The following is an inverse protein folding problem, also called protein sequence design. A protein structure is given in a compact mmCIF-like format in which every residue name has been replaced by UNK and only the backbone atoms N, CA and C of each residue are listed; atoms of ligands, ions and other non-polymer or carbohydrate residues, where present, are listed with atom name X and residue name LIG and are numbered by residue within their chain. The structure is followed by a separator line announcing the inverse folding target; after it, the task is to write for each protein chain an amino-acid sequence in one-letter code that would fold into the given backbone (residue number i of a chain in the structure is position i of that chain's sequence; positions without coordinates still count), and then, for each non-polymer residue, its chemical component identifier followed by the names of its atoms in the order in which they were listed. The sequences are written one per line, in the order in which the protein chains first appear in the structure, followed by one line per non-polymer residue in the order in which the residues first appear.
data_IF_707294337494
#
_entry.id   IF_707294337494
#
_cell.length_a   1.000
_cell.length_b   1.000
_cell.length_c   1.000
_cell.angle_alpha   90.00
_cell.angle_beta   90.00
_cell.angle_gamma   90.00
#
_symmetry.space_group_name_H-M   'P 1'
#
loop_
_entity.id
_entity.type
_entity.pdbx_description
1 polymer ?
#
# COMPACT_ATOMS: atom_id res chain seq x y z
N UNK A 1 -25.64 0.43 2.90
CA UNK A 1 -24.50 -0.09 3.04
C UNK A 1 -23.82 0.20 1.65
N UNK A 2 -22.80 1.04 1.70
CA UNK A 2 -22.07 1.63 0.78
C UNK A 2 -20.95 0.96 0.29
N UNK A 3 -20.22 0.34 -0.39
CA UNK A 3 -19.39 0.49 -0.93
C UNK A 3 -18.51 1.07 -2.24
N UNK A 4 -17.10 1.47 -1.87
CA UNK A 4 -16.37 2.49 -2.74
C UNK A 4 -15.39 1.47 -3.43
N UNK A 5 -14.63 1.60 -4.40
CA UNK A 5 -13.89 0.54 -4.86
C UNK A 5 -12.92 1.34 -5.73
N UNK A 6 -11.51 1.44 -5.75
CA UNK A 6 -11.18 2.04 -6.55
C UNK A 6 -9.81 1.15 -6.76
N UNK A 7 -9.70 0.93 -8.18
CA UNK A 7 -8.68 -0.05 -8.60
C UNK A 7 -7.21 0.47 -9.12
N UNK A 8 -7.58 2.39 -9.20
CA UNK A 8 -6.36 2.75 -8.49
C UNK A 8 -5.98 3.72 -7.15
N UNK A 9 -4.79 4.04 -6.90
CA UNK A 9 -4.48 5.49 -6.07
C UNK A 9 -5.26 6.81 -6.49
N UNK A 10 -4.88 7.05 -7.64
CA UNK A 10 -5.09 8.06 -9.06
C UNK A 10 -6.89 8.16 -8.72
N UNK A 11 -7.88 7.02 -9.09
CA UNK A 11 -9.04 6.70 -8.90
C UNK A 11 -9.50 7.85 -7.90
N UNK A 12 -8.72 7.15 -6.53
CA UNK A 12 -9.40 7.41 -5.12
C UNK A 12 -8.76 8.57 -4.79
N UNK A 13 -7.41 9.11 -4.77
CA UNK A 13 -7.61 11.17 -4.74
C UNK A 13 -8.59 11.95 -5.68
N UNK A 14 -9.04 11.30 -6.96
CA UNK A 14 -9.98 12.41 -7.67
C UNK A 14 -11.13 11.91 -7.46
N UNK A 15 -11.74 10.88 -6.82
CA UNK A 15 -12.76 10.66 -5.65
C UNK A 15 -12.97 11.27 -4.47
N UNK A 16 -11.84 11.50 -3.69
CA UNK A 16 -11.55 11.99 -2.60
C UNK A 16 -11.38 13.85 -2.71
N UNK A 17 -11.10 14.25 -4.33
CA UNK A 17 -11.52 15.32 -4.69
C UNK A 17 -12.19 16.36 -5.42
N UNK A 18 -13.20 15.49 -5.97
CA UNK A 18 -14.17 15.70 -6.82
C UNK A 18 -15.51 15.33 -6.68
N UNK A 19 -15.62 14.29 -6.13
CA UNK A 19 -16.49 13.55 -5.56
C UNK A 19 -16.29 12.12 -6.78
N UNK A 20 -17.22 10.62 -6.16
CA UNK A 20 -17.46 10.06 -7.22
C UNK A 20 -18.01 9.85 -8.17
N UNK A 21 -19.37 10.49 -7.96
CA UNK A 21 -20.21 10.77 -8.67
C UNK A 21 -19.70 11.59 -9.91
N UNK A 22 -18.63 12.11 -10.10
CA UNK A 22 -17.85 12.32 -11.51
C UNK A 22 -17.10 11.24 -12.15
N UNK A 23 -17.28 10.06 -11.34
CA UNK A 23 -16.64 9.01 -12.04
C UNK A 23 -18.02 8.26 -12.53
N UNK A 24 -18.69 8.11 -12.21
CA UNK A 24 -20.02 7.59 -12.64
C UNK A 24 -21.20 8.42 -13.23
N UNK A 25 -21.09 9.46 -13.86
CA UNK A 25 -21.90 10.39 -14.65
C UNK A 25 -23.43 10.55 -13.75
N UNK A 26 -23.78 9.88 -12.98
CA UNK A 26 -24.99 9.86 -12.06
C UNK A 26 -25.29 10.88 -10.92
N UNK A 27 -25.97 11.80 -10.97
CA UNK A 27 -26.57 12.61 -10.63
C UNK A 27 -25.77 12.51 -8.55
N UNK A 28 -25.25 13.93 -9.32
CA UNK A 28 -23.91 14.50 -8.11
C UNK A 28 -25.28 14.96 -6.64
N UNK A 29 -24.41 13.62 -5.76
CA UNK A 29 -25.40 13.45 -4.31
C UNK A 29 -24.88 14.90 -4.08
N UNK A 30 -25.90 15.83 -3.78
CA UNK A 30 -25.47 17.02 -3.59
C UNK A 30 -24.75 17.23 -3.13
N UNK A 31 -23.51 18.20 -3.07
CA UNK A 31 -22.15 18.79 -2.50
C UNK A 31 -22.39 18.61 -1.01
N UNK A 32 -22.37 17.55 -0.09
CA UNK A 32 -22.28 17.62 1.31
C UNK A 32 -21.48 18.41 1.61
N UNK A 33 -21.95 19.06 2.93
CA UNK A 33 -20.54 19.67 3.84
C UNK A 33 -19.51 18.84 3.70
N UNK A 34 -18.72 18.60 3.20
CA UNK A 34 -17.24 17.79 3.64
C UNK A 34 -16.54 18.32 4.61
N UNK A 35 -16.91 17.98 6.16
CA UNK A 35 -16.35 18.29 7.00
C UNK A 35 -14.51 18.02 7.09
N UNK A 36 -14.51 16.86 6.54
CA UNK A 36 -12.88 16.34 6.33
C UNK A 36 -12.12 17.22 5.63
N UNK A 37 -12.65 18.35 4.80
CA UNK A 37 -12.10 19.78 3.82
C UNK A 37 -11.86 20.86 4.91
N UNK A 38 -12.38 21.11 6.18
CA UNK A 38 -12.65 22.10 6.73
C UNK A 38 -10.94 22.15 7.50
N UNK A 39 -10.51 23.36 7.28
CA UNK A 39 -9.76 23.74 7.76
C UNK A 39 -8.75 24.30 9.01
N UNK A 40 -9.05 23.80 10.42
CA UNK A 40 -9.11 24.39 11.33
C UNK A 40 -7.69 24.01 12.04
N UNK A 41 -7.07 24.91 13.01
CA UNK A 41 -6.31 24.78 13.87
C UNK A 41 -6.46 23.12 14.88
N UNK A 42 -7.02 22.80 15.17
CA UNK A 42 -7.42 21.31 16.22
C UNK A 42 -7.38 20.30 14.91
N UNK A 43 -8.15 20.56 13.69
CA UNK A 43 -8.16 19.34 12.52
C UNK A 43 -6.68 19.10 12.09
N UNK A 44 -5.92 20.33 11.63
CA UNK A 44 -4.38 20.35 11.10
C UNK A 44 -3.88 19.69 11.82
N UNK A 45 -3.71 20.05 13.24
CA UNK A 45 -2.84 19.48 14.61
C UNK A 45 -2.84 18.13 14.49
N UNK A 46 -3.96 17.45 14.21
CA UNK A 46 -4.28 15.92 14.29
C UNK A 46 -3.78 15.00 13.25
N UNK A 47 -4.65 15.61 11.79
CA UNK A 47 -4.34 15.26 10.32
C UNK A 47 -2.95 15.27 10.07
N UNK A 48 -2.15 16.10 10.76
CA UNK A 48 -1.05 16.47 10.25
C UNK A 48 -0.28 17.74 8.92
N UNK A 49 -1.89 17.83 8.22
CA UNK A 49 -1.87 18.69 7.61
C UNK A 49 -3.10 19.38 7.03
N UNK A 50 -3.12 20.66 6.38
CA UNK A 50 -4.24 20.84 5.62
C UNK A 50 -4.98 19.99 4.50
N UNK A 51 -6.10 20.60 4.24
CA UNK A 51 -6.90 20.07 3.03
C UNK A 51 -5.96 19.62 1.84
N UNK A 52 -5.59 21.35 1.23
CA UNK A 52 -4.43 21.31 0.45
C UNK A 52 -3.15 20.47 0.36
N UNK A 53 -2.62 20.82 1.76
CA UNK A 53 -1.30 20.13 2.15
C UNK A 53 -1.52 17.76 1.69
N UNK A 54 -2.48 18.06 2.27
CA UNK A 54 -3.20 16.47 1.96
C UNK A 54 -3.06 15.74 0.72
N UNK A 55 -3.72 16.58 -0.29
CA UNK A 55 -3.91 16.52 -1.67
C UNK A 55 -2.60 16.89 -2.40
N UNK A 56 -1.70 17.47 -2.09
CA UNK A 56 -0.52 17.84 -2.31
C UNK A 56 0.19 16.44 -2.46
N UNK A 57 0.63 15.85 -1.32
CA UNK A 57 1.01 14.81 -0.54
C UNK A 57 0.54 13.52 -1.01
N UNK A 58 -0.99 13.41 -1.16
CA UNK A 58 -1.36 12.81 -1.94
C UNK A 58 -1.16 12.66 -3.56
N UNK A 59 -0.58 13.51 -4.33
CA UNK A 59 -0.64 13.94 -5.79
C UNK A 59 1.61 13.55 -5.87
N UNK A 60 1.56 14.45 -5.44
CA UNK A 60 3.31 14.36 -5.33
C UNK A 60 4.26 13.23 -4.49
N UNK A 61 3.59 12.48 -4.04
CA UNK A 61 4.23 11.76 -2.91
C UNK A 61 4.94 12.99 -1.38
N UNK A 62 5.10 11.99 -0.14
CA UNK A 62 5.79 12.35 0.80
C UNK A 62 7.47 11.79 1.06
N UNK A 63 8.16 12.90 0.53
CA UNK A 63 9.33 12.56 0.38
C UNK A 63 10.09 12.53 1.78
N UNK A 64 9.67 13.77 2.99
CA UNK A 64 10.20 13.74 4.10
C UNK A 64 9.92 11.73 4.82
N UNK A 65 9.25 11.53 4.62
CA UNK A 65 8.77 10.46 5.35
C UNK A 65 9.88 9.07 4.96
N UNK A 66 9.96 9.24 3.36
CA UNK A 66 11.37 8.42 2.71
C UNK A 66 13.02 8.51 3.41
N UNK A 67 12.97 9.85 3.95
CA UNK A 67 14.07 9.97 4.67
C UNK A 67 13.44 9.24 6.27
N UNK A 68 12.91 9.51 6.94
CA UNK A 68 12.60 8.63 8.00
C UNK A 68 12.40 7.39 7.87
N UNK A 69 11.86 6.99 7.09
CA UNK A 69 11.75 5.49 5.88
C UNK A 69 12.98 4.62 6.65
N UNK A 70 13.88 5.35 5.77
CA UNK A 70 15.85 5.36 5.35
C UNK A 70 16.08 4.32 6.35
N UNK A 71 15.76 5.16 8.33
CA UNK A 71 16.19 4.57 9.15
C UNK A 71 16.04 2.92 9.03
N UNK A 72 14.64 2.83 9.03
CA UNK A 72 13.59 1.39 9.55
C UNK A 72 14.38 0.80 8.73
N UNK A 73 14.04 1.35 7.33
CA UNK A 73 14.62 0.29 6.55
C UNK A 73 16.20 -0.33 6.17
N UNK A 74 17.08 0.30 6.77
CA UNK A 74 18.74 -0.15 7.20
C UNK A 74 18.73 -1.09 8.07
N UNK A 75 17.33 -1.24 9.04
CA UNK A 75 17.54 -2.74 9.82
C UNK A 75 17.50 -3.54 9.54
N UNK A 76 16.70 -3.90 8.40
CA UNK A 76 16.47 -5.33 7.40
C UNK A 76 17.11 -5.29 6.91
N UNK A 77 17.52 -3.68 5.99
CA UNK A 77 18.74 -4.28 4.58
C UNK A 77 19.96 -5.01 5.61
N UNK A 78 20.22 -4.75 6.19
CA UNK A 78 21.53 -5.69 7.11
C UNK A 78 21.00 -6.94 6.99
N UNK A 79 19.90 -7.39 7.37
CA UNK A 79 19.51 -9.00 7.29
C UNK A 79 19.24 -9.39 6.12
N UNK A 80 18.84 -8.90 5.09
CA UNK A 80 18.94 -9.12 3.86
C UNK A 80 19.92 -9.30 2.40
N UNK A 81 19.81 -10.33 1.59
CA UNK A 81 21.04 -10.03 0.37
C UNK A 81 20.77 -8.68 0.00
N UNK A 82 21.26 -7.76 -0.25
CA UNK A 82 21.44 -6.68 -1.10
C UNK A 82 20.67 -6.96 -2.88
N UNK A 83 21.14 -8.07 -3.50
CA UNK A 83 20.82 -8.15 -4.88
C UNK A 83 20.29 -9.96 -4.79
N UNK A 84 18.82 -10.02 -5.59
CA UNK A 84 18.90 -11.62 -6.36
C UNK A 84 19.36 -12.16 -7.10
N UNK A 85 19.63 -13.01 -7.11
CA UNK A 85 20.05 -14.15 -8.17
C UNK A 85 18.83 -14.47 -9.08
N UNK A 86 18.80 -13.83 -10.04
CA UNK A 86 17.34 -14.27 -11.84
C UNK A 86 18.30 -15.08 -12.62
N UNK A 87 18.00 -16.45 -12.87
CA UNK A 87 18.43 -17.02 -13.96
C UNK A 87 17.76 -16.44 -15.07
N UNK A 88 18.45 -16.43 -15.57
CA UNK A 88 18.33 -15.84 -17.09
C UNK A 88 19.17 -16.65 -18.38
N UNK A 89 18.11 -16.08 -19.21
CA UNK A 89 18.89 -17.14 -20.65
C UNK A 89 19.97 -16.27 -21.35
N UNK A 90 20.91 -16.67 -21.51
CA UNK A 90 21.76 -16.14 -22.85
C UNK A 90 21.94 -17.10 -23.93
N UNK A 91 22.77 -17.20 -24.62
CA UNK A 91 23.15 -17.86 -25.82
C UNK A 91 24.63 -18.15 -26.10
N UNK A 92 25.25 -19.30 -26.25
CA UNK A 92 26.63 -19.44 -26.15
C UNK A 92 26.52 -20.63 -27.90
N UNK A 93 27.65 -20.57 -28.12
CA UNK A 93 27.99 -21.57 -28.82
C UNK A 93 28.14 -23.38 -28.71
N UNK A 94 27.97 -23.53 -27.86
CA UNK A 94 27.27 -24.86 -27.17
C UNK A 94 27.14 -24.82 -25.43
N UNK A 95 26.39 -25.74 -25.26
CA UNK A 95 25.88 -25.25 -23.50
C UNK A 95 24.90 -26.87 -23.03
N UNK A 96 24.67 -26.81 -21.90
CA UNK A 96 23.55 -27.65 -21.82
C UNK A 96 22.42 -27.47 -22.11
N UNK A 97 21.82 -26.14 -22.31
CA UNK A 97 20.31 -26.24 -22.94
C UNK A 97 20.03 -26.63 -23.95
N UNK A 98 18.51 -25.60 -24.44
CA UNK A 98 18.19 -26.53 -25.75
C UNK A 98 18.57 -25.41 -27.06
N UNK A 99 18.92 -25.74 -28.08
CA UNK A 99 19.02 -25.26 -29.55
C UNK A 99 18.16 -24.57 -29.92
N UNK A 100 18.78 -22.82 -29.95
CA UNK A 100 17.28 -22.50 -30.57
C UNK A 100 17.96 -22.63 -32.02
N UNK A 101 16.62 -22.99 -32.90
CA UNK A 101 16.93 -23.44 -34.39
C UNK A 101 16.55 -22.54 -35.19
N UNK A 102 16.27 -21.21 -34.49
CA UNK A 102 15.68 -19.85 -35.53
C UNK A 102 17.57 -19.21 -35.40
N UNK A 103 18.12 -19.24 -34.64
CA UNK A 103 19.43 -19.08 -34.53
C UNK A 103 20.94 -19.79 -35.36
N UNK A 104 20.33 -20.93 -35.24
CA UNK A 104 21.33 -22.27 -35.59
C UNK A 104 21.06 -21.82 -37.41
N UNK A 105 19.67 -21.95 -38.13
CA UNK A 105 19.45 -21.92 -39.50
C UNK A 105 20.29 -20.69 -39.99
N UNK A 106 20.34 -19.68 -39.09
CA UNK A 106 20.46 -17.77 -39.89
C UNK A 106 22.20 -18.49 -39.61
N UNK A 107 22.77 -19.26 -39.01
CA UNK A 107 24.32 -19.48 -39.22
C UNK A 107 24.95 -18.35 -37.64
N UNK A 108 24.16 -18.43 -36.78
CA UNK A 108 24.22 -17.45 -35.73
C UNK A 108 25.09 -18.71 -34.78
N UNK A 109 26.80 -18.20 -34.24
CA UNK A 109 28.04 -19.09 -34.06
C UNK A 109 27.06 -19.54 -32.35
N UNK A 110 25.94 -18.70 -31.70
CA UNK A 110 25.49 -18.77 -30.51
C UNK A 110 23.93 -19.06 -30.24
N UNK A 111 24.16 -20.38 -30.59
CA UNK A 111 22.65 -20.70 -30.76
C UNK A 111 22.35 -21.96 -29.57
N UNK A 112 22.94 -22.21 -28.83
CA UNK A 112 22.27 -23.00 -27.65
C UNK A 112 22.00 -21.77 -26.56
N UNK A 113 20.75 -22.31 -26.00
CA UNK A 113 20.41 -21.31 -24.58
C UNK A 113 21.20 -21.80 -23.69
N UNK A 114 21.72 -21.09 -22.79
CA UNK A 114 22.50 -21.48 -21.36
C UNK A 114 21.90 -20.70 -20.54
N UNK A 115 21.37 -20.92 -19.01
CA UNK A 115 20.66 -20.57 -17.72
C UNK A 115 22.04 -20.37 -16.85
N UNK A 116 22.42 -19.01 -16.67
CA UNK A 116 23.33 -18.10 -16.27
C UNK A 116 22.11 -17.32 -15.01
N UNK A 117 22.97 -17.31 -13.37
CA UNK A 117 23.00 -16.54 -12.72
C UNK A 117 22.60 -15.20 -12.86
N UNK A 118 21.78 -14.11 -12.98
CA UNK A 118 22.58 -12.98 -12.77
C UNK A 118 21.41 -12.20 -11.89
N UNK A 119 22.55 -10.72 -11.39
CA UNK A 119 22.07 -10.19 -10.30
C UNK A 119 20.93 -9.17 -10.75
N UNK A 120 19.79 -9.35 -10.23
CA UNK A 120 18.70 -8.20 -10.80
C UNK A 120 18.38 -7.35 -9.55
N UNK A 121 18.71 -6.27 -9.92
CA UNK A 121 17.35 -5.26 -9.15
C UNK A 121 16.10 -4.75 -9.12
N UNK A 122 15.67 -5.21 -10.53
CA UNK A 122 14.32 -5.61 -11.05
C UNK A 122 13.30 -6.53 -10.07
N UNK A 123 12.86 -6.41 -9.43
CA UNK A 123 11.62 -7.14 -8.17
C UNK A 123 10.35 -7.57 -8.65
N UNK A 124 9.71 -6.63 -10.21
CA UNK A 124 8.91 -7.08 -11.04
C UNK A 124 8.47 -7.71 -11.35
N UNK A 125 9.80 -8.92 -11.38
CA UNK A 125 9.71 -10.35 -12.33
C UNK A 125 9.08 -11.53 -11.37
N UNK A 126 8.38 -11.14 -10.54
CA UNK A 126 8.17 -12.49 -9.91
C UNK A 126 6.66 -12.76 -10.17
N UNK A 127 6.99 -14.60 -10.12
CA UNK A 127 5.77 -15.21 -10.46
C UNK A 127 4.69 -15.34 -9.60
N UNK A 128 4.60 -15.02 -8.51
CA UNK A 128 3.84 -14.86 -7.57
C UNK A 128 3.56 -13.63 -7.32
N UNK A 129 2.30 -13.79 -7.18
CA UNK A 129 1.45 -12.05 -6.33
C UNK A 129 1.05 -12.34 -4.77
N UNK A 130 1.77 -11.37 -4.08
CA UNK A 130 1.05 -11.12 -2.84
C UNK A 130 0.43 -10.43 -2.28
N UNK A 131 -1.01 -10.54 -2.13
CA UNK A 131 -1.91 -9.68 -1.63
C UNK A 131 -1.46 -9.39 -0.18
N UNK A 132 -1.56 -7.47 0.01
CA UNK A 132 -1.78 -7.31 1.34
C UNK A 132 -3.21 -6.30 1.67
N UNK A 133 -3.33 -6.87 2.19
CA UNK A 133 -5.05 -5.55 2.78
C UNK A 133 -4.27 -5.76 4.13
N UNK A 134 -4.51 -3.94 4.40
CA UNK A 134 -4.12 -3.30 5.37
C UNK A 134 -5.25 -1.91 5.76
N UNK A 135 -6.00 -1.89 7.13
CA UNK A 135 -6.54 -0.94 7.78
C UNK A 135 -5.81 0.06 7.93
N UNK A 136 -6.09 1.70 7.44
CA UNK A 136 -6.08 2.90 7.51
C UNK A 136 -6.66 3.45 8.84
N UNK A 137 -7.78 3.04 9.40
CA UNK A 137 -8.62 3.18 10.02
C UNK A 137 -8.16 3.68 11.41
N UNK A 138 -8.15 4.27 12.05
CA UNK A 138 -7.69 4.81 13.30
C UNK A 138 -8.49 5.65 14.45
N UNK A 139 -8.16 5.37 15.62
CA UNK A 139 -9.26 6.05 16.55
C UNK A 139 -8.42 7.70 16.79
N UNK A 140 -9.02 8.44 17.68
CA UNK A 140 -8.81 9.67 17.73
C UNK A 140 -7.85 9.65 18.87
N UNK A 141 -7.50 8.54 19.62
CA UNK A 141 -6.15 8.67 20.47
C UNK A 141 -5.17 8.19 20.05
N UNK A 142 -5.34 7.24 18.80
CA UNK A 142 -3.59 6.95 18.23
C UNK A 142 -2.89 8.11 17.70
N UNK A 143 -1.41 8.00 17.86
CA UNK A 143 -0.50 8.99 18.05
C UNK A 143 -0.08 8.95 16.30
N UNK A 144 0.68 10.21 15.35
CA UNK A 144 0.52 10.15 14.43
C UNK A 144 1.79 9.09 14.25
N UNK A 145 2.89 9.51 15.17
CA UNK A 145 4.51 8.57 15.60
C UNK A 145 3.52 7.17 15.03
N UNK A 146 2.50 6.29 15.63
CA UNK A 146 2.14 4.84 16.35
C UNK A 146 1.22 4.86 14.03
N UNK A 147 0.55 5.46 13.70
CA UNK A 147 0.24 5.40 12.13
C UNK A 147 1.47 5.29 11.46
N UNK A 148 2.61 6.01 11.38
CA UNK A 148 3.54 6.14 10.67
C UNK A 148 4.63 4.60 10.96
N UNK A 149 4.87 4.06 12.13
CA UNK A 149 5.15 3.07 12.48
C UNK A 149 4.38 1.87 12.24
N UNK A 150 3.52 1.66 12.13
CA UNK A 150 2.72 0.53 11.45
C UNK A 150 2.53 0.66 9.61
N UNK A 151 2.65 2.02 9.36
CA UNK A 151 2.59 2.00 7.88
C UNK A 151 4.25 1.73 7.37
N UNK A 152 5.27 2.33 8.32
CA UNK A 152 6.63 1.65 7.92
C UNK A 152 7.24 0.21 8.01
N UNK A 153 6.61 -0.29 8.60
CA UNK A 153 6.10 -2.10 8.95
C UNK A 153 5.78 -2.45 7.39
N UNK A 154 4.49 -2.20 7.01
CA UNK A 154 4.20 -2.54 5.68
C UNK A 154 5.08 -2.43 4.13
N UNK A 155 5.73 -0.94 4.31
CA UNK A 155 6.30 -0.30 3.73
C UNK A 155 7.59 -1.93 3.29
N UNK A 156 7.73 -2.11 4.61
CA UNK A 156 9.97 -3.10 4.88
C UNK A 156 9.10 -4.48 4.54
N UNK A 157 7.72 -4.64 4.99
CA UNK A 157 7.28 -5.93 4.71
C UNK A 157 7.00 -6.25 3.25
N UNK A 158 6.80 -5.03 2.44
CA UNK A 158 6.67 -5.08 0.92
C UNK A 158 7.68 -5.38 0.43
N UNK A 159 8.96 -4.48 0.65
CA UNK A 159 10.42 -4.46 -0.06
C UNK A 159 10.92 -5.73 0.59
N UNK A 160 10.80 -6.18 1.82
CA UNK A 160 11.48 -7.65 1.76
C UNK A 160 10.68 -9.23 0.90
N UNK A 161 9.58 -8.69 0.73
CA UNK A 161 8.61 -9.46 -0.44
C UNK A 161 9.49 -9.44 -1.75
N UNK A 162 9.56 -8.53 -1.98
CA UNK A 162 10.09 -8.09 -3.52
C UNK A 162 11.79 -8.43 -3.76
N UNK A 163 12.16 -8.33 -2.85
CA UNK A 163 13.73 -8.79 -2.81
C UNK A 163 13.43 -10.07 -2.95
N UNK A 164 12.71 -10.51 -2.24
CA UNK A 164 12.66 -12.60 -2.76
C UNK A 164 12.16 -12.63 -3.70
N UNK A 165 11.68 -11.82 -4.35
CA UNK A 165 11.27 -12.16 -5.96
C UNK A 165 9.86 -12.27 -6.20
N UNK A 166 9.02 -11.61 -5.07
CA UNK A 166 7.45 -11.78 -5.36
C UNK A 166 7.00 -10.38 -5.42
N UNK A 167 6.16 -10.43 -6.23
CA UNK A 167 4.97 -9.17 -6.41
C UNK A 167 4.37 -9.09 -5.35
N UNK A 168 4.05 -7.96 -5.02
CA UNK A 168 3.55 -7.76 -4.06
C UNK A 168 2.43 -6.68 -4.66
N UNK A 169 1.17 -6.79 -4.02
CA UNK A 169 -0.16 -6.22 -4.39
C UNK A 169 -0.43 -5.23 -3.21
N UNK A 170 -0.93 -4.20 -3.03
CA UNK A 170 -1.16 -3.17 -1.28
C UNK A 170 -2.50 -2.83 -1.93
N UNK A 171 -3.83 -2.93 -1.34
CA UNK A 171 -4.85 -2.51 -1.12
C UNK A 171 -5.05 -2.06 0.25
N UNK A 172 -5.53 -0.65 0.54
CA UNK A 172 -6.14 0.24 1.84
C UNK A 172 -7.63 -0.25 1.88
N UNK A 173 -7.89 -0.36 2.97
CA UNK A 173 -9.27 -0.54 3.58
C UNK A 173 -8.99 0.69 4.33
N UNK A 174 -9.88 1.55 4.47
CA UNK A 174 -10.67 2.55 5.32
C UNK A 174 -12.07 2.21 5.52
N UNK A 175 -12.80 1.25 6.01
CA UNK A 175 -14.27 0.84 6.02
C UNK A 175 -14.40 1.41 7.75
N UNK A 176 -16.20 1.41 8.06
CA UNK A 176 -16.28 1.97 8.97
C UNK A 176 -17.99 1.28 9.34
N UNK A 177 -18.07 0.62 10.78
CA UNK A 177 -18.87 0.49 11.07
C UNK A 177 -19.89 -0.70 10.10
N UNK A 178 -19.37 -1.77 9.10
CA UNK A 178 -19.52 -2.32 8.27
C UNK A 178 -20.56 -1.62 7.55
N UNK A 179 -20.83 -0.49 7.48
CA UNK A 179 -22.36 0.12 6.70
C UNK A 179 -21.61 0.87 5.44
N UNK A 180 -19.91 1.51 5.80
CA UNK A 180 -19.25 1.85 4.83
C UNK A 180 -17.98 1.42 4.29
N UNK A 181 -17.83 0.86 3.10
CA UNK A 181 -16.25 0.64 2.95
C UNK A 181 -15.95 0.83 1.73
N UNK A 182 -14.50 1.77 1.97
CA UNK A 182 -13.74 2.21 0.91
C UNK A 182 -12.29 1.12 0.99
N UNK A 183 -12.19 0.59 -0.18
CA UNK A 183 -10.91 -0.49 -0.96
C UNK A 183 -10.28 0.19 -1.87
N UNK A 184 -9.21 0.83 -1.58
CA UNK A 184 -8.30 1.53 -2.70
C UNK A 184 -6.79 0.77 -3.39
N UNK A 185 -6.47 0.19 -4.29
CA UNK A 185 -5.55 -0.40 -4.88
C UNK A 185 -4.36 0.53 -4.60
N UNK A 186 -4.08 0.58 -3.95
CA UNK A 186 -2.43 1.74 -3.36
C UNK A 186 -1.62 1.32 -4.36
N UNK A 187 -0.81 -0.29 -4.35
CA UNK A 187 0.15 -0.75 -4.97
C UNK A 187 -0.30 -1.79 -6.14
N UNK A 188 -0.01 -1.80 -7.19
CA UNK A 188 -0.62 -2.85 -8.35
C UNK A 188 0.49 -3.56 -7.91
N UNK A 189 0.67 -5.43 -8.37
CA UNK A 189 1.76 -5.96 -8.77
C UNK A 189 2.61 -5.92 -9.21
N UNK A 190 2.13 -5.39 -10.81
CA UNK A 190 2.98 -5.33 -11.86
C UNK A 190 3.80 -3.88 -11.55
N UNK A 191 3.87 -2.76 -10.65
CA UNK A 191 4.27 -1.36 -10.59
C UNK A 191 5.43 -1.21 -9.24
N UNK A 192 6.25 -0.85 -9.69
CA UNK A 192 7.28 -0.81 -8.54
C UNK A 192 6.75 0.25 -7.66
N UNK A 193 7.50 -0.56 -6.62
CA UNK A 193 7.10 0.44 -4.79
C UNK A 193 8.05 1.64 -4.99
N UNK A 194 6.71 2.67 -5.26
CA UNK A 194 6.93 3.93 -5.32
C UNK A 194 6.89 4.57 -3.68
N UNK A 195 7.33 4.66 -3.21
CA UNK A 195 7.78 4.88 -1.58
C UNK A 195 7.03 5.95 -1.08
N UNK A 196 7.40 7.66 -2.17
CA UNK A 196 6.83 8.91 -1.90
C UNK A 196 5.45 8.23 -1.32
N UNK A 197 4.66 7.62 -2.74
CA UNK A 197 3.48 7.93 -2.45
C UNK A 197 2.83 6.67 -1.69
N UNK A 198 3.13 5.75 -1.78
CA UNK A 198 2.58 4.72 -0.87
C UNK A 198 3.01 4.77 0.61
N UNK A 199 3.98 5.64 0.97
CA UNK A 199 4.30 5.28 2.76
C UNK A 199 3.14 6.83 2.79
N UNK A 200 2.61 7.93 2.19
CA UNK A 200 1.61 8.75 2.37
C UNK A 200 0.60 7.97 2.16
N UNK A 201 0.00 6.86 1.56
CA UNK A 201 -1.09 6.54 1.77
C UNK A 201 -1.48 5.74 2.72
N UNK A 202 -0.39 4.73 3.29
CA UNK A 202 -0.23 3.65 4.12
C UNK A 202 0.27 4.77 5.79
N UNK A 203 0.92 5.58 5.35
CA UNK A 203 1.59 5.85 7.07
C UNK A 203 0.99 7.34 7.55
N UNK A 204 0.59 8.26 6.58
CA UNK A 204 0.03 9.88 6.76
C UNK A 204 -1.56 9.80 7.48
N UNK A 205 -1.45 10.34 8.80
CA UNK A 205 -2.61 10.10 9.45
C UNK A 205 -3.78 11.05 7.94
N UNK A 206 -3.29 12.27 7.52
CA UNK A 206 -4.07 12.89 6.75
C UNK A 206 -4.56 11.68 5.13
N UNK A 207 -4.14 10.73 4.98
CA UNK A 207 -4.77 9.91 3.81
C UNK A 207 -6.23 9.38 4.06
N UNK A 208 -6.09 9.19 6.24
CA UNK A 208 -7.21 8.80 6.55
C UNK A 208 -8.35 9.91 6.28
N UNK A 209 -7.62 10.93 7.78
CA UNK A 209 -8.69 11.97 7.95
C UNK A 209 -9.39 12.51 7.30
N UNK A 210 -8.61 13.07 5.97
CA UNK A 210 -8.77 14.02 4.77
C UNK A 210 -9.23 13.20 3.91
N UNK A 211 -8.54 12.39 3.28
CA UNK A 211 -8.82 11.66 2.27
C UNK A 211 -10.13 10.68 1.86
N UNK A 212 -9.75 9.78 2.79
CA UNK A 212 -10.64 8.33 2.81
C UNK A 212 -12.56 9.23 3.56
N UNK A 213 -11.75 10.16 4.53
CA UNK A 213 -13.40 10.80 5.24
C UNK A 213 -14.39 11.17 4.18
N UNK A 214 -13.77 12.65 3.44
CA UNK A 214 -14.24 12.96 2.17
C UNK A 214 -14.43 12.27 1.12
N UNK A 215 -14.26 10.76 0.89
CA UNK A 215 -15.11 9.74 0.33
C UNK A 215 -16.53 9.26 0.88
N UNK A 216 -15.93 9.09 2.62
CA UNK A 216 -16.94 8.50 3.29
C UNK A 216 -18.32 9.38 3.38
N UNK A 217 -18.05 10.83 3.57
CA UNK A 217 -19.09 12.13 3.65
C UNK A 217 -19.77 12.07 2.20
N UNK A 218 -19.24 11.29 1.26
CA UNK A 218 -20.93 11.07 -0.31
C UNK A 218 -21.14 10.18 -0.55
N UNK A 219 -21.48 9.31 0.86
CA UNK A 219 -22.58 8.08 0.55
C UNK A 219 -23.74 8.57 1.16
N UNK A 220 -24.66 7.92 1.03
CA UNK A 220 -26.44 8.09 1.11
C UNK A 220 -26.02 8.93 2.86
N UNK A 221 -27.25 9.99 2.68
CA UNK A 221 -27.35 10.22 4.20
C UNK A 221 -27.78 9.10 4.82
N UNK A 222 -28.63 7.97 4.60
CA UNK A 222 -29.13 6.76 5.50
C UNK A 222 -27.62 6.39 5.99
N UNK A 223 -27.18 6.13 5.25
CA UNK A 223 -26.00 4.95 5.21
C UNK A 223 -24.81 5.69 6.27
N UNK A 224 -24.53 7.28 5.98
CA UNK A 224 -24.02 8.01 6.55
C UNK A 224 -24.71 8.11 8.41
N UNK A 225 -25.84 8.29 8.18
CA UNK A 225 -26.60 8.21 9.78
C UNK A 225 -26.55 7.17 10.13
N UNK A 226 -26.54 5.85 9.71
CA UNK A 226 -26.52 4.15 10.24
C UNK A 226 -25.13 3.90 10.79
N UNK A 227 -23.66 4.30 10.11
CA UNK A 227 -22.37 4.81 10.15
C UNK A 227 -22.14 5.48 11.37
N UNK A 228 -22.71 6.47 12.17
CA UNK A 228 -22.81 7.15 12.99
C UNK A 228 -22.23 8.01 12.76
N UNK A 229 -21.93 8.81 11.42
CA UNK A 229 -20.90 9.97 10.67
C UNK A 229 -22.70 10.72 10.17
N UNK A 230 -22.54 11.75 11.28
CA UNK A 230 -23.72 12.88 11.06
C UNK A 230 -23.01 14.43 11.36
N UNK A 231 -23.23 15.40 11.01
CA UNK A 231 -22.77 16.92 11.31
C UNK A 231 -22.56 17.34 13.01
N UNK A 232 -22.87 16.43 13.92
CA UNK A 232 -23.10 16.48 14.81
C UNK A 232 -22.66 15.36 15.85
N UNK A 233 -22.21 14.36 15.10
CA UNK A 233 -21.66 13.13 15.46
C UNK A 233 -19.51 12.47 15.21
N UNK A 234 -19.31 11.39 15.69
CA UNK A 234 -18.28 11.03 15.20
C UNK A 234 -18.01 11.13 13.72
N UNK A 235 -17.22 10.03 13.44
CA UNK A 235 -16.62 9.17 12.23
C UNK A 235 -17.00 7.81 12.05
N UNK A 236 -17.81 7.25 13.31
CA UNK A 236 -18.10 5.70 13.28
C UNK A 236 -17.26 5.10 14.16
N UNK A 237 -16.98 3.64 13.64
CA UNK A 237 -16.31 3.01 14.57
C UNK A 237 -15.15 1.88 13.12
N UNK A 238 -13.72 2.20 13.05
CA UNK A 238 -13.29 1.27 12.72
C UNK A 238 -13.64 0.02 12.46
N UNK A 239 -14.28 -0.88 11.32
CA UNK A 239 -14.25 -1.82 10.42
C UNK A 239 -13.46 -2.56 9.76
N UNK A 240 -12.98 -3.75 9.82
CA UNK A 240 -12.23 -4.28 8.45
C UNK A 240 -12.68 -5.77 8.08
N UNK A 241 -12.54 -5.91 6.82
CA UNK A 241 -12.81 -7.09 6.36
C UNK A 241 -11.68 -7.73 5.71
N UNK A 242 -11.41 -9.12 6.32
CA UNK A 242 -10.25 -10.05 5.44
C UNK A 242 -10.56 -10.36 4.12
N UNK A 243 -9.39 -10.33 3.75
CA UNK A 243 -9.66 -10.61 2.13
C UNK A 243 -8.75 -11.92 2.23
N UNK A 244 -9.66 -13.07 1.77
CA UNK A 244 -8.82 -14.41 1.83
C UNK A 244 -7.62 -14.96 0.99
N UNK A 245 -6.70 -15.23 1.83
CA UNK A 245 -5.28 -15.34 0.82
C UNK A 245 -4.21 -14.42 0.91
N UNK A 246 -5.07 -13.28 1.47
CA UNK A 246 -4.08 -11.81 1.51
C UNK A 246 -3.34 -12.07 2.83
N UNK A 247 -2.25 -11.04 3.15
CA UNK A 247 -1.99 -11.03 4.27
C UNK A 247 -2.64 -9.57 5.15
N UNK A 248 -3.20 -10.05 6.10
CA UNK A 248 -4.26 -9.18 6.58
C UNK A 248 -3.74 -8.21 7.97
N UNK A 249 -3.78 -6.95 7.66
CA UNK A 249 -3.13 -6.13 8.66
C UNK A 249 -4.08 -5.28 9.36
N UNK A 250 -5.30 -5.46 10.31
CA UNK A 250 -6.31 -4.77 11.08
C UNK A 250 -6.04 -3.49 12.00
N UNK A 251 -6.48 -2.79 12.06
CA UNK A 251 -6.47 -1.44 13.00
C UNK A 251 -5.94 -1.79 14.13
N UNK A 252 -5.73 -3.24 14.53
CA UNK A 252 -5.19 -3.63 15.99
C UNK A 252 -3.63 -3.65 15.92
N UNK A 253 -2.87 -3.41 14.75
CA UNK A 253 -1.59 -2.69 14.61
C UNK A 253 -1.02 -1.30 15.43
N UNK A 254 -1.89 -0.65 16.30
CA UNK A 254 -1.43 0.83 16.73
C UNK A 254 -1.05 0.32 17.52
N UNK A 255 0.58 0.42 18.26
CA UNK A 255 0.94 0.58 19.49
C UNK A 255 2.26 1.16 19.41
N UNK A 256 3.21 1.63 20.84
CA UNK A 256 4.77 1.27 20.78
C UNK A 256 5.08 0.40 20.70
N UNK A 257 5.52 0.48 19.61
CA UNK A 257 6.47 -1.65 19.90
C UNK A 257 7.68 -0.86 19.81
N UNK A 258 8.42 -2.08 20.95
CA UNK A 258 9.71 -2.18 20.85
C UNK A 258 10.18 -2.37 19.43
N UNK A 259 11.21 -2.19 19.24
CA UNK A 259 12.16 -2.99 17.91
C UNK A 259 11.76 -4.53 17.61
N UNK A 260 12.50 -5.16 18.54
CA UNK A 260 12.02 -6.81 18.84
C UNK A 260 10.68 -7.13 18.17
N UNK A 261 9.73 -6.56 18.71
CA UNK A 261 8.28 -7.21 18.54
C UNK A 261 7.77 -6.63 16.79
N UNK A 262 8.45 -5.69 16.87
CA UNK A 262 8.36 -5.43 14.84
C UNK A 262 9.35 -6.62 14.62
N UNK A 263 10.97 -6.89 14.56
CA UNK A 263 11.09 -8.25 13.87
C UNK A 263 10.68 -9.24 14.04
N UNK A 264 9.73 -9.78 15.08
CA UNK A 264 8.92 -10.85 15.35
C UNK A 264 7.93 -11.08 14.72
N UNK A 265 7.05 -9.62 14.60
CA UNK A 265 5.72 -9.24 14.03
C UNK A 265 6.23 -9.55 12.31
N UNK A 266 7.18 -9.33 11.26
CA UNK A 266 7.59 -9.13 10.63
C UNK A 266 7.90 -10.79 10.22
N UNK A 267 8.85 -11.47 10.97
CA UNK A 267 9.35 -12.82 10.94
C UNK A 267 7.81 -13.65 10.88
N UNK A 268 7.38 -13.68 11.41
CA UNK A 268 5.42 -13.83 11.62
C UNK A 268 4.90 -14.04 10.16
N UNK A 269 4.78 -12.77 9.68
CA UNK A 269 4.45 -12.75 8.58
C UNK A 269 5.26 -13.19 7.24
N UNK A 270 6.49 -13.47 7.13
CA UNK A 270 7.30 -13.92 6.11
C UNK A 270 7.44 -15.47 6.36
N UNK A 271 7.26 -16.08 8.07
CA UNK A 271 7.60 -17.39 7.73
C UNK A 271 6.81 -18.32 6.85
N UNK A 272 5.35 -17.87 6.27
CA UNK A 272 4.78 -18.87 5.34
C UNK A 272 5.48 -18.83 4.00
N UNK A 273 6.12 -17.87 3.70
CA UNK A 273 6.86 -18.22 2.77
C UNK A 273 8.35 -18.50 2.67
N UNK A 274 8.38 -19.13 3.41
CA UNK A 274 10.18 -19.73 4.15
C UNK A 274 11.02 -18.91 4.29
N UNK A 275 10.88 -17.24 4.73
CA UNK A 275 11.95 -16.02 4.58
C UNK A 275 12.20 -16.00 6.42
N UNK A 276 13.21 -16.20 6.44
CA UNK A 276 13.85 -16.31 8.13
C UNK A 276 14.53 -15.04 8.07
N UNK A 277 14.27 -13.99 9.10
CA UNK A 277 14.93 -12.78 9.64
C UNK A 277 15.95 -13.44 10.58
N UNK A 278 17.34 -12.84 9.96
CA UNK A 278 18.64 -13.17 11.39
C UNK A 278 18.29 -12.48 12.36
N UNK A 279 17.52 -12.46 13.26
CA UNK A 279 17.24 -11.28 14.59
C UNK A 279 18.52 -11.93 15.60
#
# INVERSE_FOLDING_TARGET
MTTFRFETWNEFVHAAEFGESVLDSKNPLQRAHRRSRDDDDHTNSWSGATWEEALDLAKRGWPDAVVMLDHKLEMVKSTLPSKREVMTVDYAAVGPGTLDMGRYIQGHPEAWTVWHPEETEDYTTGDRIIPINFSVSASSGVSKEALFEKGALICVLTDILEKEGRRVELTMDASTARVISVQTLVKKASEPLDLDRVVFAIAHAACFRRLAFSVWEQAPPADLAAAGISPYRSYGMPSFTEVPGAINIPESLYGDYEEVDQLQWLQKQLSPFGITLEV
#
